data_IF_361323531328
#
_entry.id   IF_361323531328
#
_cell.length_a   1.000
_cell.length_b   1.000
_cell.length_c   1.000
_cell.angle_alpha   90.00
_cell.angle_beta   90.00
_cell.angle_gamma   90.00
#
_symmetry.space_group_name_H-M   'P 1'
#
loop_
_entity.id
_entity.type
_entity.pdbx_description
1 polymer ?
#
# COMPACT_ATOMS: atom_id res chain seq x y z
N UNK A 1 3.87 -12.73 -29.49
CA UNK A 1 4.04 -11.52 -28.97
C UNK A 1 2.40 -11.62 -27.88
N UNK A 2 2.10 -12.85 -27.20
CA UNK A 2 1.26 -12.43 -26.37
C UNK A 2 0.30 -11.22 -25.97
N UNK A 3 -0.21 -10.96 -26.44
CA UNK A 3 -0.93 -9.90 -25.44
C UNK A 3 -1.36 -10.05 -24.55
N UNK A 4 -1.35 -9.01 -23.50
CA UNK A 4 -1.71 -8.84 -21.83
C UNK A 4 -3.19 -9.38 -21.97
N UNK A 5 -3.80 -10.74 -21.48
CA UNK A 5 -5.57 -10.20 -20.67
C UNK A 5 -5.63 -9.16 -19.93
N UNK A 6 -6.46 -8.49 -21.01
CA UNK A 6 -7.08 -7.66 -20.02
C UNK A 6 -7.89 -8.02 -18.63
N UNK A 7 -7.79 -7.97 -17.96
CA UNK A 7 -8.20 -8.24 -16.26
C UNK A 7 -9.12 -6.97 -16.35
N UNK A 8 -10.68 -7.96 -16.21
CA UNK A 8 -11.79 -7.22 -15.91
C UNK A 8 -12.27 -7.23 -14.88
N UNK A 9 -11.41 -7.78 -13.79
CA UNK A 9 -11.43 -7.25 -12.28
C UNK A 9 -10.13 -7.00 -11.71
N UNK A 10 -9.97 -5.88 -10.54
CA UNK A 10 -8.70 -5.96 -10.48
C UNK A 10 -8.27 -6.77 -9.38
N UNK A 11 -7.22 -7.01 -9.66
CA UNK A 11 -5.82 -7.77 -8.63
C UNK A 11 -6.12 -7.35 -7.33
N UNK A 12 -6.58 -7.74 -6.43
CA UNK A 12 -6.98 -7.27 -4.75
C UNK A 12 -5.51 -7.80 -4.23
N UNK A 13 -4.44 -7.44 -3.34
CA UNK A 13 -3.33 -7.74 -2.37
C UNK A 13 -3.59 -7.05 -1.62
N UNK A 14 -2.09 -7.32 -0.64
CA UNK A 14 -1.59 -6.77 0.78
C UNK A 14 -0.49 -5.48 0.34
N UNK A 15 -0.88 -4.46 1.00
CA UNK A 15 -0.18 -3.66 1.70
C UNK A 15 0.05 -2.87 2.43
N UNK A 16 1.35 -2.19 2.92
CA UNK A 16 1.10 -1.11 4.13
C UNK A 16 1.66 0.04 3.65
N UNK A 17 0.55 1.13 4.37
CA UNK A 17 1.04 2.80 4.07
C UNK A 17 1.70 2.73 5.37
N UNK A 18 2.00 3.99 5.41
CA UNK A 18 2.51 5.29 6.13
C UNK A 18 0.95 5.89 6.72
N UNK A 19 0.92 6.71 7.85
CA UNK A 19 0.04 8.13 7.78
C UNK A 19 1.04 9.15 7.62
N UNK A 20 0.51 9.90 6.34
CA UNK A 20 1.20 11.59 6.69
C UNK A 20 0.11 12.21 6.48
N UNK A 21 0.10 13.77 6.09
CA UNK A 21 -0.59 14.36 6.27
C UNK A 21 -0.73 15.13 5.37
N UNK A 22 -1.42 15.94 5.09
CA UNK A 22 -1.93 16.49 3.86
C UNK A 22 -3.30 17.32 3.89
N UNK A 23 -3.17 19.04 4.43
CA UNK A 23 -3.67 20.04 4.63
C UNK A 23 -4.88 19.24 5.41
N UNK A 24 -4.08 19.11 6.81
CA UNK A 24 -4.59 18.77 8.16
C UNK A 24 -4.99 17.50 8.77
N UNK A 25 -5.38 16.73 7.68
CA UNK A 25 -5.76 15.30 7.38
C UNK A 25 -4.72 14.60 7.26
N UNK A 26 -5.12 13.19 8.08
CA UNK A 26 -4.45 12.22 8.05
C UNK A 26 -4.66 11.53 6.60
N UNK A 27 -3.45 11.25 5.61
CA UNK A 27 -3.77 10.57 4.52
C UNK A 27 -2.88 9.39 4.52
N UNK A 28 -3.32 8.14 3.23
CA UNK A 28 -2.09 7.31 3.13
C UNK A 28 -0.79 7.58 2.68
N UNK A 29 -0.17 7.49 2.82
CA UNK A 29 1.64 7.94 2.76
C UNK A 29 2.18 6.29 2.01
N UNK A 30 2.68 6.32 0.79
CA UNK A 30 3.88 5.49 0.31
C UNK A 30 4.93 5.00 0.99
N UNK A 31 4.97 3.48 1.68
CA UNK A 31 6.02 3.37 2.97
C UNK A 31 7.57 3.87 2.81
N UNK A 32 7.82 3.67 1.01
CA UNK A 32 9.03 3.73 0.28
C UNK A 32 9.14 4.71 -0.54
N UNK A 33 8.18 6.00 -0.47
CA UNK A 33 8.07 7.25 -1.65
C UNK A 33 7.59 7.93 -1.05
N UNK A 34 7.59 8.93 -1.04
CA UNK A 34 6.96 10.60 -0.48
C UNK A 34 5.19 10.36 -1.35
N UNK A 35 5.66 9.85 -1.79
CA UNK A 35 3.84 9.63 -2.42
C UNK A 35 2.57 9.58 -1.55
N UNK A 36 1.60 10.78 -1.74
CA UNK A 36 0.70 10.76 -0.62
C UNK A 36 -0.47 9.85 -1.97
N UNK A 37 -1.24 9.06 -0.92
CA UNK A 37 -2.16 8.97 -1.60
C UNK A 37 -3.73 9.34 -1.54
N UNK A 38 -4.31 10.28 -2.79
CA UNK A 38 -6.09 11.27 -2.81
C UNK A 38 -6.68 10.36 -2.45
N UNK A 39 -7.97 10.67 -1.28
CA UNK A 39 -9.26 10.24 -1.45
C UNK A 39 -9.72 10.21 -3.03
N UNK A 40 -10.61 9.15 -3.25
CA UNK A 40 -11.23 9.51 -4.54
C UNK A 40 -10.71 9.26 -6.09
N UNK A 41 -9.11 9.69 -5.67
CA UNK A 41 -8.43 9.27 -6.96
C UNK A 41 -7.47 8.25 -6.73
N UNK A 42 -7.59 7.49 -7.87
CA UNK A 42 -6.13 6.50 -8.56
C UNK A 42 -4.62 6.98 -8.10
N UNK A 43 -4.32 6.06 -8.03
CA UNK A 43 -2.71 6.33 -7.78
C UNK A 43 -2.18 5.57 -9.19
N UNK A 44 -1.99 6.50 -9.53
CA UNK A 44 -1.12 6.66 -10.81
C UNK A 44 0.58 5.89 -10.98
N UNK A 45 0.85 4.78 -11.46
CA UNK A 45 2.44 4.67 -11.27
C UNK A 45 3.62 5.23 -11.96
N UNK A 46 4.34 6.01 -11.82
CA UNK A 46 5.57 6.50 -12.14
C UNK A 46 7.14 5.83 -12.37
N UNK A 47 8.19 5.72 -13.06
CA UNK A 47 9.27 5.23 -12.80
C UNK A 47 9.71 6.25 -13.05
N UNK A 48 10.25 6.61 -11.53
CA UNK A 48 11.62 7.16 -10.68
C UNK A 48 13.05 6.51 -11.30
N UNK A 49 13.52 6.99 -12.46
CA UNK A 49 14.65 6.56 -12.54
C UNK A 49 15.91 6.63 -11.39
N UNK A 50 15.62 8.10 -11.96
CA UNK A 50 16.64 9.33 -11.34
C UNK A 50 16.94 9.19 -9.71
N UNK A 51 15.83 9.27 -9.24
CA UNK A 51 15.59 8.57 -7.71
C UNK A 51 16.67 6.73 -7.31
N UNK A 52 16.19 6.09 -8.73
CA UNK A 52 16.74 5.02 -7.87
C UNK A 52 18.44 4.90 -8.73
N UNK A 53 18.52 5.51 -9.66
CA UNK A 53 20.30 5.46 -9.99
C UNK A 53 20.95 5.90 -9.09
N UNK A 54 20.62 7.03 -7.99
CA UNK A 54 21.37 7.60 -7.01
C UNK A 54 21.69 6.56 -5.98
N UNK A 55 20.63 5.50 -5.44
CA UNK A 55 20.92 4.33 -4.99
C UNK A 55 22.02 3.41 -5.22
N UNK A 56 21.82 2.80 -6.35
CA UNK A 56 22.61 1.76 -7.28
C UNK A 56 22.56 2.02 -8.70
N UNK A 57 24.12 3.15 -8.92
CA UNK A 57 24.67 3.71 -9.97
C UNK A 57 24.70 2.11 -11.02
N UNK A 58 25.23 1.01 -10.32
CA UNK A 58 25.91 0.05 -11.19
C UNK A 58 24.63 -0.83 -11.72
N UNK A 59 23.05 -0.46 -11.85
CA UNK A 59 22.16 -0.63 -12.26
C UNK A 59 21.66 0.07 -13.52
N UNK A 60 21.58 -0.26 -14.94
CA UNK A 60 21.02 0.17 -16.04
C UNK A 60 19.74 0.15 -15.66
N UNK A 61 18.61 1.23 -14.91
CA UNK A 61 17.42 1.63 -15.73
C UNK A 61 16.91 1.67 -16.76
N UNK A 62 16.25 1.00 -17.66
CA UNK A 62 15.88 1.24 -19.28
C UNK A 62 14.90 2.60 -18.73
N UNK A 63 15.71 3.70 -19.67
CA UNK A 63 14.67 4.71 -19.30
C UNK A 63 13.65 5.07 -20.61
N UNK A 64 12.39 5.88 -20.27
CA UNK A 64 11.49 6.06 -21.14
C UNK A 64 10.38 5.31 -21.13
N UNK A 65 10.02 4.22 -19.79
CA UNK A 65 9.13 3.20 -20.21
C UNK A 65 7.62 3.84 -19.09
N UNK A 66 6.83 2.95 -19.21
CA UNK A 66 5.50 3.18 -18.64
C UNK A 66 5.84 2.26 -17.43
N UNK A 67 5.06 2.50 -16.38
CA UNK A 67 5.07 1.80 -14.89
C UNK A 67 3.81 1.10 -14.92
N UNK A 68 4.12 -0.29 -14.96
CA UNK A 68 5.35 -1.33 -14.43
C UNK A 68 6.05 -1.80 -15.93
N UNK A 69 7.33 -2.05 -15.86
CA UNK A 69 8.21 -2.80 -16.75
C UNK A 69 8.48 -3.77 -16.26
N UNK A 70 8.52 -4.80 -17.03
CA UNK A 70 8.87 -6.38 -16.13
C UNK A 70 10.34 -6.72 -15.83
N UNK A 71 10.98 -5.39 -16.95
CA UNK A 71 13.12 -5.73 -16.29
C UNK A 71 12.84 -4.84 -15.30
N UNK A 72 12.15 -3.63 -14.59
CA UNK A 72 12.27 -2.53 -13.86
C UNK A 72 11.64 -3.13 -12.54
N UNK A 73 11.65 -2.90 -11.33
CA UNK A 73 11.27 -2.45 -10.05
C UNK A 73 9.92 -1.52 -10.33
N UNK A 74 9.87 -0.63 -11.02
CA UNK A 74 8.47 0.13 -10.82
C UNK A 74 7.33 -0.30 -10.52
N UNK A 75 5.98 0.40 -10.33
CA UNK A 75 4.90 -0.09 -10.47
C UNK A 75 4.20 0.53 -8.83
N UNK A 76 2.72 0.04 -8.90
CA UNK A 76 1.93 -0.08 -7.19
C UNK A 76 2.10 -1.55 -7.16
N UNK A 77 3.30 -2.12 -5.98
CA UNK A 77 2.93 -2.97 -4.86
C UNK A 77 1.95 -3.23 -4.56
N UNK A 78 1.94 -4.46 -4.56
CA UNK A 78 1.10 -5.38 -3.69
C UNK A 78 1.84 -6.95 -3.85
N UNK A 79 1.21 -7.66 -1.97
CA UNK A 79 1.90 -8.95 -1.97
C UNK A 79 0.58 -9.97 -1.88
N UNK A 80 0.89 -10.91 -2.33
CA UNK A 80 -0.19 -12.35 -1.77
C UNK A 80 -0.32 -12.28 -0.78
N UNK A 81 0.69 -12.47 0.15
CA UNK A 81 0.38 -13.11 1.47
C UNK A 81 0.89 -11.86 2.36
N UNK A 82 -0.46 -11.86 3.14
CA UNK A 82 -0.45 -10.65 4.47
C UNK A 82 0.85 -10.67 5.43
N UNK A 83 1.26 -12.09 5.79
CA UNK A 83 2.46 -12.42 6.66
C UNK A 83 4.23 -11.62 5.89
N UNK A 84 3.56 -11.47 4.54
CA UNK A 84 5.26 -10.46 3.82
C UNK A 84 5.04 -9.11 4.22
N UNK A 85 4.13 -8.61 4.73
CA UNK A 85 4.07 -7.14 5.29
C UNK A 85 4.83 -7.32 6.05
N UNK A 86 5.17 -8.10 7.19
CA UNK A 86 5.95 -7.93 8.30
C UNK A 86 7.26 -7.20 7.97
N UNK A 87 7.94 -8.01 6.93
CA UNK A 87 9.19 -6.81 6.15
C UNK A 87 9.23 -5.37 6.59
N UNK A 88 8.06 -5.00 6.19
CA UNK A 88 7.85 -3.59 5.88
C UNK A 88 7.81 -2.81 7.24
N UNK A 89 7.53 -3.21 8.40
CA UNK A 89 7.57 -2.96 9.99
C UNK A 89 8.51 -2.84 10.54
N UNK A 90 10.09 -3.14 9.88
CA UNK A 90 11.41 -2.92 10.47
C UNK A 90 12.06 -1.87 10.07
N UNK A 91 12.64 -0.80 10.85
CA UNK A 91 13.40 -0.04 10.62
C UNK A 91 14.32 -0.22 9.82
N UNK A 92 15.15 -1.43 9.37
CA UNK A 92 15.91 -1.31 8.28
C UNK A 92 15.14 -1.20 6.74
N UNK A 93 13.61 -1.38 6.54
CA UNK A 93 13.00 -1.34 5.50
C UNK A 93 12.07 -0.20 5.24
N UNK A 94 12.92 1.29 5.80
CA UNK A 94 12.73 2.22 5.75
C UNK A 94 13.98 3.12 5.23
N UNK A 95 14.16 3.69 4.29
CA UNK A 95 15.46 3.96 3.26
C UNK A 95 15.46 5.50 4.16
N UNK A 96 14.15 6.19 4.64
CA UNK A 96 14.66 7.48 5.41
C UNK A 96 14.13 7.84 6.93
N UNK A 97 14.05 7.05 7.59
CA UNK A 97 13.74 6.22 9.11
C UNK A 97 14.11 7.45 9.81
N UNK A 98 15.55 8.36 9.86
CA UNK A 98 15.84 9.35 10.16
C UNK A 98 15.55 10.51 9.67
N UNK A 99 14.32 11.00 9.26
CA UNK A 99 13.55 12.08 8.52
C UNK A 99 12.36 12.14 9.40
N UNK A 100 11.81 10.43 10.04
CA UNK A 100 10.21 10.34 10.25
C UNK A 100 10.58 9.18 10.90
N UNK A 101 11.32 9.88 12.30
CA UNK A 101 11.10 8.60 13.58
C UNK A 101 9.66 7.90 13.81
N UNK A 102 8.46 8.03 13.79
CA UNK A 102 7.49 7.84 13.83
C UNK A 102 6.50 7.33 12.85
N UNK A 103 6.52 6.42 12.04
CA UNK A 103 5.70 5.88 11.30
C UNK A 103 4.40 4.80 11.56
N UNK A 104 3.12 5.51 11.89
CA UNK A 104 1.98 4.72 12.12
C UNK A 104 1.25 4.11 10.50
N UNK A 105 1.82 2.73 10.99
CA UNK A 105 1.64 1.51 9.37
C UNK A 105 -0.21 1.66 9.82
N UNK A 106 -0.59 1.88 8.51
CA UNK A 106 -1.97 1.26 8.06
C UNK A 106 -1.81 -0.40 7.47
N UNK A 107 -2.67 -0.76 7.57
CA UNK A 107 -2.52 -2.65 6.68
C UNK A 107 -3.71 -2.58 6.12
N UNK A 108 -3.75 -2.90 5.09
CA UNK A 108 -4.48 -3.07 4.04
C UNK A 108 -4.67 -3.99 2.83
N UNK A 109 -6.10 -3.92 2.50
CA UNK A 109 -5.82 -4.47 0.50
C UNK A 109 -5.84 -3.37 -0.35
N UNK A 110 -5.53 -3.27 -1.35
CA UNK A 110 -5.16 -2.65 -2.49
C UNK A 110 -5.94 -3.42 -3.62
N UNK A 111 -6.43 -2.49 -4.28
CA UNK A 111 -7.39 -3.14 -5.88
C UNK A 111 -6.09 -2.31 -6.42
N UNK A 112 -5.31 -3.69 -7.79
CA UNK A 112 -4.76 -3.52 -8.60
C UNK A 112 -5.08 -3.35 -10.15
N UNK A 113 -4.78 -2.44 -10.90
CA UNK A 113 -5.38 -2.59 -12.32
C UNK A 113 -4.70 -1.83 -13.86
N UNK A 114 -4.96 -1.42 -14.68
CA UNK A 114 -4.21 -1.39 -15.97
C UNK A 114 -3.01 -2.26 -16.13
N UNK A 115 -2.19 -2.35 -16.91
CA UNK A 115 -1.25 -3.22 -16.82
C UNK A 115 -0.43 -3.73 -15.61
N UNK A 116 -0.59 -5.03 -15.78
CA UNK A 116 0.00 -5.77 -13.99
C UNK A 116 1.32 -6.58 -14.25
N UNK A 117 1.79 -6.30 -14.06
CA UNK A 117 2.90 -7.55 -13.92
C UNK A 117 2.93 -8.41 -12.50
N UNK A 118 3.03 -9.26 -12.26
CA UNK A 118 3.30 -10.98 -11.54
C UNK A 118 4.37 -10.90 -11.20
N UNK A 119 4.42 -10.92 -9.77
CA UNK A 119 5.40 -11.74 -9.46
C UNK A 119 5.73 -13.01 -8.16
N UNK A 120 7.18 -13.19 -7.84
CA UNK A 120 6.41 -14.59 -7.04
C UNK A 120 6.02 -14.26 -5.62
N UNK A 121 5.81 -12.96 -5.25
CA UNK A 121 5.24 -12.26 -4.02
C UNK A 121 4.16 -11.60 -3.98
N UNK A 122 3.53 -11.09 -5.61
CA UNK A 122 2.87 -10.75 -5.46
C UNK A 122 2.51 -9.75 -6.99
N UNK A 123 2.11 -8.49 -6.91
CA UNK A 123 2.04 -7.81 -8.11
C UNK A 123 2.15 -6.51 -8.12
N UNK A 124 2.36 -6.00 -9.14
CA UNK A 124 3.00 -4.53 -9.76
C UNK A 124 1.98 -4.15 -10.50
N UNK A 125 1.41 -2.81 -10.27
CA UNK A 125 0.04 -2.79 -11.34
C UNK A 125 1.16 -0.67 -11.64
N UNK A 126 0.29 -0.54 -12.82
CA UNK A 126 0.12 0.77 -13.07
C UNK A 126 -0.75 1.54 -12.79
N UNK A 127 -1.83 1.23 -12.01
CA UNK A 127 -3.01 1.93 -11.30
C UNK A 127 -3.47 1.35 -9.51
N UNK A 128 -3.58 1.91 -8.80
CA UNK A 128 -3.72 0.97 -7.37
C UNK A 128 -5.30 2.57 -6.65
N UNK A 129 -5.57 1.74 -6.12
CA UNK A 129 -6.45 2.75 -5.01
C UNK A 129 -6.82 1.36 -3.68
N UNK A 130 -6.65 2.09 -2.44
CA UNK A 130 -6.91 1.25 -1.02
C UNK A 130 -8.67 0.43 -1.70
N UNK A 131 -8.68 -0.46 -0.95
CA UNK A 131 -9.57 -1.62 -0.70
C UNK A 131 -10.15 -1.94 0.48
N UNK A 132 -9.82 -1.87 1.33
CA UNK A 132 -9.66 -2.15 2.78
C UNK A 132 -8.51 -1.83 3.62
N UNK A 133 -9.09 -1.12 4.38
CA UNK A 133 -8.07 -0.89 6.08
C UNK A 133 -7.89 -1.24 7.37
N UNK A 134 -7.19 -1.45 8.10
CA UNK A 134 -6.80 -1.43 9.11
C UNK A 134 -5.76 -0.71 9.84
N UNK A 135 -6.20 -0.01 11.00
CA UNK A 135 -5.38 0.68 11.78
C UNK A 135 -5.23 0.30 13.01
N UNK A 136 -4.34 -0.14 12.97
CA UNK A 136 -3.54 -0.46 14.55
C UNK A 136 -3.21 0.74 15.32
N UNK A 137 -3.42 0.64 17.14
CA UNK A 137 -2.79 1.68 17.38
C UNK A 137 -2.26 2.90 17.28
N UNK A 138 -2.24 4.16 17.52
CA UNK A 138 -0.79 4.97 16.80
C UNK A 138 -0.36 4.88 17.98
N UNK A 139 0.73 4.72 18.36
CA UNK A 139 1.95 5.08 19.28
C UNK A 139 1.95 6.64 19.92
N UNK A 140 1.08 6.80 20.64
CA UNK A 140 0.74 7.85 21.23
C UNK A 140 1.51 8.21 22.62
N UNK A 141 2.53 8.32 22.78
CA UNK A 141 3.51 8.86 23.65
C UNK A 141 3.38 10.05 23.74
N UNK A 142 2.99 11.02 22.78
CA UNK A 142 2.77 12.36 22.53
C UNK A 142 1.48 12.85 22.04
N UNK A 143 0.81 13.86 22.63
CA UNK A 143 -0.07 14.63 22.70
C UNK A 143 -0.21 15.28 21.65
N UNK A 144 0.54 15.46 20.84
CA UNK A 144 0.62 15.90 19.55
C UNK A 144 -0.48 15.24 18.12
N UNK A 145 -0.50 13.63 18.67
CA UNK A 145 -0.90 12.99 17.21
C UNK A 145 -2.58 12.47 17.43
N UNK A 146 -3.10 12.32 16.50
CA UNK A 146 -4.72 12.54 16.69
C UNK A 146 -4.89 11.11 16.99
N UNK A 147 -6.06 10.69 17.75
CA UNK A 147 -6.38 9.50 18.18
C UNK A 147 -6.77 8.61 17.02
N UNK A 148 -6.50 7.63 17.43
CA UNK A 148 -7.12 6.80 16.13
C UNK A 148 -8.31 6.73 15.59
N UNK A 149 -9.69 7.17 16.30
CA UNK A 149 -10.80 7.85 15.74
C UNK A 149 -10.95 8.94 15.03
N UNK A 150 -9.89 10.10 15.20
CA UNK A 150 -9.87 11.19 14.29
C UNK A 150 -8.94 10.74 13.06
N UNK A 151 -8.21 9.46 13.12
CA UNK A 151 -7.44 9.26 12.28
C UNK A 151 -8.58 8.39 10.89
N UNK A 152 -9.33 7.40 11.84
CA UNK A 152 -10.59 6.50 10.73
C UNK A 152 -11.47 7.76 10.27
N UNK A 153 -11.37 8.17 11.26
CA UNK A 153 -12.86 9.76 9.79
C UNK A 153 -11.74 9.88 8.81
N UNK A 154 -10.82 10.75 8.69
CA UNK A 154 -10.37 11.03 7.42
C UNK A 154 -9.73 10.09 6.99
N UNK A 155 -9.01 8.66 7.14
CA UNK A 155 -9.62 7.58 6.26
C UNK A 155 -10.78 6.95 5.84
N UNK A 156 -11.47 7.42 6.26
CA UNK A 156 -13.24 7.34 5.71
C UNK A 156 -13.38 7.72 4.48
N UNK A 157 -12.65 9.17 4.11
CA UNK A 157 -12.86 9.77 2.69
C UNK A 157 -12.80 9.13 1.58
N UNK A 158 -11.15 7.92 1.55
CA UNK A 158 -11.15 7.10 0.40
C UNK A 158 -12.09 6.35 0.53
N UNK A 159 -13.48 6.42 0.98
CA UNK A 159 -14.62 5.55 0.51
C UNK A 159 -14.97 3.92 0.85
N UNK A 160 -14.12 3.46 1.85
CA UNK A 160 -13.60 1.97 2.00
C UNK A 160 -13.45 1.63 3.23
N UNK A 161 -13.89 0.55 3.64
CA UNK A 161 -13.95 -0.25 5.04
C UNK A 161 -12.49 0.42 5.79
N UNK A 162 -12.83 1.07 6.57
CA UNK A 162 -11.54 1.30 7.80
C UNK A 162 -11.82 0.21 8.71
N UNK A 163 -11.36 -0.28 9.28
CA UNK A 163 -11.36 -0.93 10.82
C UNK A 163 -10.45 -0.72 11.93
N UNK A 164 -10.43 -0.30 12.47
CA UNK A 164 -9.83 0.09 13.91
C UNK A 164 -9.40 -1.10 14.91
N UNK A 165 -8.15 -1.31 14.96
CA UNK A 165 -8.21 -2.47 15.48
C UNK A 165 -7.19 -2.01 17.41
N UNK A 166 -8.14 -1.60 17.98
CA UNK A 166 -7.66 -1.77 19.30
C UNK A 166 -6.84 -2.64 20.18
N UNK A 167 -6.55 -2.31 20.40
CA UNK A 167 -4.88 -3.00 21.47
C UNK A 167 -4.22 -4.12 20.72
N UNK A 168 -3.79 -3.34 19.38
CA UNK A 168 -3.12 -4.87 18.84
C UNK A 168 -2.01 -3.97 18.43
N UNK A 169 -0.93 -4.36 18.02
CA UNK A 169 0.19 -4.10 17.21
C UNK A 169 -0.05 -4.30 16.01
N UNK A 170 0.35 -3.54 15.07
CA UNK A 170 1.05 -3.74 13.36
C UNK A 170 1.02 -5.05 13.63
N UNK A 171 1.78 -5.94 13.54
CA UNK A 171 2.31 -7.31 13.98
C UNK A 171 1.16 -7.99 14.19
N UNK A 172 1.03 -7.95 15.07
CA UNK A 172 -0.78 -8.70 15.59
C UNK A 172 -1.95 -8.89 14.71
N UNK A 173 -2.07 -7.49 14.06
CA UNK A 173 -3.27 -7.39 13.15
C UNK A 173 -2.67 -8.24 12.28
N UNK A 174 -1.72 -7.75 11.63
CA UNK A 174 -0.72 -8.98 9.93
C UNK A 174 -1.40 -10.83 10.83
N UNK A 175 -1.22 -10.78 12.12
CA UNK A 175 -1.38 -12.41 12.68
C UNK A 175 -2.64 -12.58 12.90
N UNK A 176 -3.81 -11.96 13.07
CA UNK A 176 -4.82 -12.21 12.87
C UNK A 176 -5.38 -12.01 11.45
N UNK A 177 -5.02 -11.20 10.64
CA UNK A 177 -5.23 -11.15 8.91
C UNK A 177 -5.15 -12.87 8.36
N UNK A 178 -3.92 -12.59 8.95
CA UNK A 178 -3.02 -14.69 8.10
C UNK A 178 -3.71 -15.68 8.56
N UNK A 179 -4.59 -15.44 10.22
CA UNK A 179 -5.29 -16.42 10.97
C UNK A 179 -6.59 -16.78 10.25
N UNK A 180 -7.64 -15.62 10.06
CA UNK A 180 -8.57 -15.49 8.94
C UNK A 180 -8.36 -16.69 7.92
N UNK A 181 -9.29 -16.94 7.36
CA UNK A 181 -8.64 -17.98 6.02
C UNK A 181 -9.34 -17.47 5.19
N UNK A 182 -8.40 -16.85 4.24
CA UNK A 182 -8.59 -16.45 3.21
C UNK A 182 -10.00 -16.39 2.58
N UNK A 183 -11.23 -15.44 2.30
CA UNK A 183 -12.45 -15.67 1.78
C UNK A 183 -12.18 -15.92 0.46
N UNK A 184 -12.58 -16.74 0.44
CA UNK A 184 -12.21 -17.83 -0.77
C UNK A 184 -13.60 -16.91 -1.80
N UNK A 185 -13.06 -16.00 -2.67
CA UNK A 185 -14.27 -15.20 -3.19
C UNK A 185 -14.67 -15.55 -3.97
N UNK A 186 -16.34 -15.45 -3.24
CA UNK A 186 -17.61 -16.15 -4.09
C UNK A 186 -18.71 -15.10 -4.43
N UNK A 187 -17.90 -14.77 -5.37
CA UNK A 187 -18.88 -13.52 -6.03
C UNK A 187 -19.84 -13.92 -6.52
N UNK A 188 -20.58 -13.50 -5.90
CA UNK A 188 -22.03 -13.15 -6.88
C UNK A 188 -22.61 -11.98 -6.34
N UNK A 189 -22.76 -11.31 -7.48
CA UNK A 189 -23.14 -9.97 -8.18
C UNK A 189 -24.48 -10.31 -6.89
N UNK A 190 -24.82 -9.46 -6.41
CA UNK A 190 -26.84 -8.74 -6.42
C UNK A 190 -26.48 -6.99 -7.04
N UNK A 191 -27.64 -7.25 -8.18
CA UNK A 191 -28.00 -5.93 -8.88
C UNK A 191 -28.67 -5.56 -8.25
N UNK A 192 -28.49 -4.31 -7.70
CA UNK A 192 -30.23 -3.08 -7.80
C UNK A 192 -29.38 -1.83 -8.49
#
# INVERSE_FOLDING_TARGET
MTAAPDYCEPVVGWRVWSLSEDDGRARLGSHVSPTVWQPGRELNATCDVKRRELRRPWRVHPTGHAAPAPRCTCGVHAMVDVRSLNTYLTPAARPYAWLRPLVHHVIGRVALWGDVVEGRRGWRAARAYPNELWLPPLDVDREEVPGSEAVAIDLADYGVPVHICDGRTAREVIETLAGAAPARGLGRSISL
#
